data_IF_993709908147
#
_entry.id   IF_993709908147
#
_cell.length_a   1.000
_cell.length_b   1.000
_cell.length_c   1.000
_cell.angle_alpha   90.00
_cell.angle_beta   90.00
_cell.angle_gamma   90.00
#
_symmetry.space_group_name_H-M   'P 1'
#
loop_
_entity.id
_entity.type
_entity.pdbx_description
1 polymer ?
#
# COMPACT_ATOMS: atom_id res chain seq x y z
N UNK A 1 9.77 11.02 31.27
CA UNK A 1 10.04 11.57 29.68
C UNK A 1 9.96 10.41 28.57
N UNK A 2 8.65 10.84 28.30
CA UNK A 2 8.46 9.32 27.12
C UNK A 2 8.49 10.21 25.46
N UNK A 3 9.73 10.21 24.85
CA UNK A 3 10.20 10.06 24.05
C UNK A 3 9.51 9.40 22.79
N UNK A 4 7.99 10.33 22.35
CA UNK A 4 7.58 9.30 21.33
C UNK A 4 8.31 9.12 20.14
N UNK A 5 8.56 7.79 19.71
CA UNK A 5 9.38 7.66 18.78
C UNK A 5 8.20 7.94 17.54
N UNK A 6 8.62 8.95 16.78
CA UNK A 6 8.15 9.57 15.55
C UNK A 6 7.48 8.02 14.76
N UNK A 7 6.40 8.31 14.58
CA UNK A 7 5.81 7.07 13.52
C UNK A 7 5.81 7.12 12.77
N UNK A 8 6.68 5.91 12.06
CA UNK A 8 6.95 6.05 10.81
C UNK A 8 6.01 6.86 9.67
N UNK A 9 6.34 7.09 8.50
CA UNK A 9 5.54 7.63 7.45
C UNK A 9 4.52 6.43 6.65
N UNK A 10 5.35 5.27 6.78
CA UNK A 10 4.66 4.34 6.32
C UNK A 10 4.64 2.58 7.05
N UNK A 11 3.69 2.03 7.54
CA UNK A 11 3.73 1.09 8.49
C UNK A 11 3.36 -0.16 7.87
N UNK A 12 3.91 -1.52 7.60
CA UNK A 12 3.31 -2.50 6.71
C UNK A 12 2.47 -3.18 7.98
N UNK A 13 1.20 -3.64 8.13
CA UNK A 13 0.16 -4.10 8.28
C UNK A 13 0.05 -5.71 8.42
N UNK A 14 0.37 -6.08 9.81
CA UNK A 14 0.23 -7.92 9.41
C UNK A 14 -1.24 -8.28 9.15
N UNK A 15 -1.44 -9.43 8.46
CA UNK A 15 -2.62 -10.00 7.58
C UNK A 15 -3.49 -9.67 8.86
N UNK A 16 -3.41 -10.17 10.09
CA UNK A 16 -4.25 -10.00 11.25
C UNK A 16 -4.57 -9.30 11.80
N UNK A 17 -4.37 -8.10 11.35
CA UNK A 17 -4.02 -6.73 12.01
C UNK A 17 -4.68 -5.76 11.12
N UNK A 18 -5.26 -6.03 10.09
CA UNK A 18 -5.94 -5.45 8.91
C UNK A 18 -7.19 -4.98 9.06
N UNK A 19 -7.33 -3.54 9.62
CA UNK A 19 -8.45 -2.98 9.97
C UNK A 19 -9.89 -3.12 8.93
N UNK A 20 -10.91 -3.42 9.24
CA UNK A 20 -11.87 -4.00 8.79
C UNK A 20 -12.26 -2.48 7.54
N UNK A 21 -12.15 -1.31 7.98
CA UNK A 21 -12.20 -0.15 7.23
C UNK A 21 -11.18 -0.11 5.96
N UNK A 22 -10.55 -0.98 5.75
CA UNK A 22 -9.30 -0.68 4.97
C UNK A 22 -9.87 -0.45 3.53
N UNK A 23 -8.74 0.44 3.05
CA UNK A 23 -9.02 0.88 1.60
C UNK A 23 -8.20 -0.05 0.33
N UNK A 24 -9.57 -0.94 -0.77
CA UNK A 24 -8.64 -1.86 -1.06
C UNK A 24 -8.47 -1.70 -2.83
N UNK A 25 -7.27 -2.24 -3.09
CA UNK A 25 -7.10 -2.15 -4.21
C UNK A 25 -6.81 -3.32 -5.11
N UNK A 26 -7.49 -4.12 -5.58
CA UNK A 26 -7.17 -4.98 -6.45
C UNK A 26 -6.03 -5.54 -7.08
N UNK A 27 -5.28 -6.27 -7.69
CA UNK A 27 -4.11 -6.58 -8.69
C UNK A 27 -5.09 -7.83 -9.57
N UNK A 28 -5.48 -6.87 -10.53
CA UNK A 28 -5.96 -7.97 -11.86
C UNK A 28 -6.04 -7.18 -13.55
N UNK A 29 -5.84 -8.63 -14.23
CA UNK A 29 -5.47 -8.06 -15.85
C UNK A 29 -3.80 -7.11 -15.47
N UNK A 30 -3.18 -7.41 -14.90
CA UNK A 30 -1.80 -7.12 -14.94
C UNK A 30 -1.66 -5.75 -14.64
N UNK A 31 -2.56 -5.18 -13.63
CA UNK A 31 -2.62 -3.57 -13.03
C UNK A 31 -3.50 -3.72 -11.94
N UNK A 32 -2.79 -2.60 -11.42
CA UNK A 32 -4.21 -2.17 -9.79
C UNK A 32 -4.88 -1.20 -10.40
N UNK A 33 -5.97 -1.66 -9.59
CA UNK A 33 -7.54 -1.09 -9.61
C UNK A 33 -8.51 -0.93 -8.03
N UNK A 34 -8.72 0.47 -8.13
CA UNK A 34 -8.14 1.55 -8.45
C UNK A 34 -6.69 2.20 -8.49
N UNK A 35 -6.06 2.37 -9.90
CA UNK A 35 -4.26 2.46 -10.27
C UNK A 35 -4.55 4.26 -9.29
N UNK A 36 -5.32 5.07 -9.08
CA UNK A 36 -5.00 5.76 -8.04
C UNK A 36 -5.77 5.83 -6.90
N UNK A 37 -5.73 6.53 -5.45
CA UNK A 37 -6.21 6.56 -4.65
C UNK A 37 -6.16 7.44 -3.83
N UNK A 38 -6.97 7.94 -3.27
CA UNK A 38 -6.71 9.34 -1.91
C UNK A 38 -7.64 8.37 -0.55
N UNK A 39 -6.23 8.77 0.43
CA UNK A 39 -6.63 8.14 1.70
C UNK A 39 -6.53 9.33 2.97
N UNK A 40 -7.20 9.20 3.69
CA UNK A 40 -6.37 10.20 4.91
C UNK A 40 -5.25 9.69 5.53
N UNK A 41 -4.39 10.32 6.41
CA UNK A 41 -3.47 10.05 7.50
C UNK A 41 -3.86 9.30 8.50
N UNK A 42 -3.68 7.98 8.74
CA UNK A 42 -3.57 7.21 9.66
C UNK A 42 -4.63 5.79 9.02
N UNK A 43 -4.71 5.82 7.66
CA UNK A 43 -5.59 4.73 6.66
C UNK A 43 -4.72 3.95 6.56
N UNK A 44 -5.53 2.51 6.45
CA UNK A 44 -4.45 1.58 5.74
C UNK A 44 -5.02 1.28 4.13
N UNK A 45 -4.12 0.80 3.09
CA UNK A 45 -4.75 0.29 1.94
C UNK A 45 -3.83 -0.97 1.92
N UNK A 46 -5.41 -1.81 1.60
CA UNK A 46 -4.57 -3.51 1.27
C UNK A 46 -4.99 -4.01 -0.33
N UNK A 47 -3.68 -4.37 -0.54
CA UNK A 47 -3.33 -4.83 -2.37
C UNK A 47 -4.14 -6.19 -2.21
N UNK A 48 -4.88 -6.55 -2.88
CA UNK A 48 -5.25 -8.20 -3.07
C UNK A 48 -4.71 -8.84 -4.36
N UNK A 49 -4.38 -9.65 -4.62
CA UNK A 49 -3.92 -10.34 -5.90
C UNK A 49 -5.12 -11.14 -6.47
N UNK A 50 -5.98 -10.58 -7.32
CA UNK A 50 -6.48 -11.16 -8.05
C UNK A 50 -6.46 -11.88 -9.37
N UNK A 51 -4.92 -11.68 -9.80
CA UNK A 51 -4.30 -12.49 -10.83
C UNK A 51 -3.28 -13.96 -10.20
N UNK A 52 -3.33 -14.67 -11.56
CA UNK A 52 -2.68 -16.35 -11.57
C UNK A 52 -1.34 -15.91 -11.68
N UNK A 53 -0.70 -14.20 -11.88
CA UNK A 53 0.56 -14.22 -11.53
C UNK A 53 1.10 -13.79 -10.57
N UNK A 54 2.04 -13.91 -9.98
CA UNK A 54 2.54 -12.64 -8.66
C UNK A 54 2.65 -11.46 -8.91
N UNK A 55 2.51 -10.59 -7.72
CA UNK A 55 2.79 -9.60 -7.96
C UNK A 55 3.39 -9.05 -6.62
N UNK A 56 3.57 -7.95 -6.72
CA UNK A 56 3.91 -6.86 -5.50
C UNK A 56 3.68 -5.44 -5.65
N UNK A 57 3.90 -4.94 -4.31
CA UNK A 57 3.77 -3.34 -4.43
C UNK A 57 5.13 -2.55 -3.86
N UNK A 58 5.91 -2.07 -4.23
CA UNK A 58 7.08 -1.35 -4.30
C UNK A 58 6.82 -0.06 -4.13
N UNK A 59 6.87 0.70 -2.96
CA UNK A 59 7.09 2.38 -2.93
C UNK A 59 8.96 2.33 -3.18
N UNK A 60 9.32 3.68 -4.31
CA UNK A 60 10.69 3.72 -3.99
C UNK A 60 10.50 5.04 -3.31
N UNK A 61 10.10 6.35 -3.26
CA UNK A 61 9.86 7.49 -2.58
C UNK A 61 8.34 8.21 -2.32
N UNK A 62 8.56 8.65 -0.84
CA UNK A 62 9.39 9.15 -0.07
C UNK A 62 10.04 8.59 0.74
N UNK A 63 9.99 7.01 0.93
CA UNK A 63 9.96 6.13 1.66
C UNK A 63 10.15 5.16 1.11
N UNK A 64 11.21 3.98 1.39
CA UNK A 64 11.69 2.68 0.42
C UNK A 64 10.49 1.53 1.36
N UNK A 65 9.64 1.05 0.81
CA UNK A 65 8.91 -0.26 1.01
C UNK A 65 8.94 -1.21 0.35
N UNK A 66 9.19 -2.72 -0.04
CA UNK A 66 9.02 -3.33 -0.70
C UNK A 66 7.99 -4.52 -0.27
N UNK A 67 6.52 -5.12 -0.25
CA UNK A 67 6.34 -5.98 -0.26
C UNK A 67 6.33 -7.15 -0.81
N UNK A 68 6.34 -8.76 0.08
CA UNK A 68 6.72 -9.92 -0.76
C UNK A 68 5.89 -10.06 -2.11
N UNK A 69 5.94 -10.65 -2.93
CA UNK A 69 5.51 -11.64 -4.29
C UNK A 69 4.18 -12.52 -3.61
N UNK A 70 2.99 -11.48 -4.07
CA UNK A 70 1.61 -12.18 -3.93
C UNK A 70 1.18 -13.13 -4.77
N UNK A 71 1.03 -14.26 -4.44
CA UNK A 71 0.15 -15.65 -5.37
C UNK A 71 -1.64 -15.01 -5.21
N UNK A 72 -2.03 -15.57 -6.00
CA UNK A 72 -3.63 -15.16 -6.27
C UNK A 72 -4.18 -15.56 -4.94
N UNK A 73 -4.76 -14.40 -4.38
CA UNK A 73 -5.81 -14.59 -2.95
C UNK A 73 -4.70 -14.15 -2.24
N UNK A 74 -3.54 -13.65 -2.24
CA UNK A 74 -2.81 -13.37 -0.92
C UNK A 74 -2.85 -11.99 -1.39
N UNK A 75 -2.92 -10.96 0.41
CA UNK A 75 -2.90 -9.76 0.73
C UNK A 75 -1.51 -9.25 0.82
N UNK A 76 -1.52 -7.66 0.88
CA UNK A 76 -0.43 -6.95 1.30
C UNK A 76 -0.74 -5.76 1.75
N UNK A 77 -0.80 -5.08 3.37
CA UNK A 77 -1.47 -3.91 3.57
C UNK A 77 -0.41 -3.03 4.30
N UNK A 78 -0.62 -1.70 4.09
CA UNK A 78 0.18 -0.39 4.52
C UNK A 78 -0.48 0.61 5.57
N UNK A 79 -0.61 0.89 6.44
CA UNK A 79 -1.12 2.36 6.71
C UNK A 79 -0.22 3.27 6.78
N UNK A 80 -0.58 4.58 5.83
CA UNK A 80 0.14 5.94 5.71
C UNK A 80 0.12 6.84 6.57
N UNK A 81 1.25 6.96 7.45
CA UNK A 81 0.89 7.70 9.30
C UNK A 81 1.19 9.53 8.22
N UNK A 82 1.25 9.63 6.99
CA UNK A 82 2.39 11.12 6.62
C UNK A 82 1.43 11.56 5.37
N UNK A 83 0.63 12.82 5.24
CA UNK A 83 0.15 13.32 4.03
C UNK A 83 1.68 13.31 2.86
N UNK A 84 0.79 13.75 1.65
CA UNK A 84 1.72 13.12 0.59
C UNK A 84 1.12 12.00 -0.41
N UNK A 85 2.36 12.09 -1.56
CA UNK A 85 2.16 11.82 -2.85
C UNK A 85 3.03 10.09 -2.54
N UNK A 86 2.20 9.12 -2.80
CA UNK A 86 3.14 7.72 -3.04
C UNK A 86 3.18 7.07 -4.07
N UNK A 87 3.90 7.23 -4.85
CA UNK A 87 3.77 6.18 -6.22
C UNK A 87 4.54 4.78 -6.43
N UNK A 88 3.54 3.85 -6.21
CA UNK A 88 4.30 2.48 -6.35
C UNK A 88 3.91 1.68 -7.64
N UNK A 89 4.86 0.98 -8.04
CA UNK A 89 5.53 -0.11 -9.20
C UNK A 89 4.90 -1.60 -8.75
N UNK A 90 4.53 -3.01 -9.84
CA UNK A 90 5.80 -4.29 -9.12
C UNK A 90 6.68 -4.25 -9.53
N UNK A 91 7.53 -4.83 -8.84
CA UNK A 91 9.08 -5.05 -8.72
C UNK A 91 9.48 -5.29 -10.48
N UNK A 92 8.99 -6.96 -10.64
CA UNK A 92 9.00 -7.40 -11.65
C UNK A 92 8.16 -6.55 -13.37
N UNK A 93 7.28 -6.18 -12.87
CA UNK A 93 6.26 -5.42 -14.01
C UNK A 93 6.71 -3.83 -13.62
N UNK A 94 7.46 -3.14 -13.98
CA UNK A 94 7.54 -1.74 -13.62
C UNK A 94 6.26 -0.86 -14.58
N UNK A 95 5.95 -1.43 -15.32
CA UNK A 95 4.68 -1.08 -16.03
C UNK A 95 3.64 -0.92 -15.19
N UNK A 96 3.38 -1.79 -14.19
CA UNK A 96 2.08 -1.35 -13.39
C UNK A 96 2.61 -0.39 -12.45
N UNK A 97 1.70 0.35 -12.44
CA UNK A 97 2.12 1.78 -11.99
C UNK A 97 0.63 2.11 -10.61
N UNK A 98 0.52 2.27 -9.72
CA UNK A 98 -0.61 3.33 -8.94
C UNK A 98 -0.02 4.37 -8.02
N UNK A 99 -0.94 4.99 -8.11
CA UNK A 99 -0.44 6.11 -6.39
C UNK A 99 -1.04 6.19 -5.48
N UNK A 100 -1.15 6.57 -4.19
CA UNK A 100 -1.92 6.75 -3.28
C UNK A 100 -1.92 8.42 -2.78
N UNK A 101 -2.59 9.35 -2.71
CA UNK A 101 -2.33 10.61 -2.29
C UNK A 101 -3.00 10.15 -0.76
N UNK A 102 -2.38 10.95 0.05
CA UNK A 102 -2.65 10.80 1.32
C UNK A 102 -3.04 12.71 1.87
N UNK A 103 -4.27 12.66 2.39
CA UNK A 103 -4.29 14.17 2.76
C UNK A 103 -4.30 13.90 4.61
N UNK A 104 -4.34 15.13 5.19
CA UNK A 104 -3.96 15.56 6.93
C UNK A 104 -5.61 15.09 6.49
N UNK A 105 -5.74 14.29 8.18
CA UNK A 105 -6.75 13.65 8.70
C UNK A 105 -7.73 15.21 9.33
N UNK A 106 -8.42 15.19 8.40
CA UNK A 106 -9.71 16.31 8.89
C UNK A 106 -10.40 16.93 10.63
#
# INVERSE_FOLDING_TARGET
MNVAVAADAMEVIAADAVPADAVHVDITKMKYAPAKLEVEEGQTVLWTNNDAMPHNVQIANPFKIAGNMLRAGQTFAIKFNQPGEYAYTCTPHPFMKGSITVKPKG
#
